data_IF_056224180186
#
_entry.id   IF_056224180186
#
_cell.length_a   1.000
_cell.length_b   1.000
_cell.length_c   1.000
_cell.angle_alpha   90.00
_cell.angle_beta   90.00
_cell.angle_gamma   90.00
#
_symmetry.space_group_name_H-M   'P 1'
#
loop_
_entity.id
_entity.type
_entity.pdbx_description
1 polymer ?
#
# COMPACT_ATOMS: atom_id res chain seq x y z
N UNK A 1 -21.91 -11.58 -10.40
CA UNK A 1 -20.81 -10.91 -8.84
C UNK A 1 -21.16 -12.00 -8.07
N UNK A 2 -19.95 -12.05 -7.50
CA UNK A 2 -19.96 -13.35 -6.17
C UNK A 2 -19.97 -12.60 -5.23
N UNK A 3 -20.96 -12.49 -4.20
CA UNK A 3 -20.79 -11.64 -3.01
C UNK A 3 -19.38 -12.31 -2.43
N UNK A 4 -19.09 -13.31 -2.04
CA UNK A 4 -17.93 -14.17 -1.63
C UNK A 4 -16.63 -13.06 -2.26
N UNK A 5 -16.33 -12.96 -3.19
CA UNK A 5 -15.34 -12.45 -3.77
C UNK A 5 -15.33 -11.15 -2.93
N UNK A 6 -15.75 -10.18 -3.61
CA UNK A 6 -16.27 -9.29 -2.81
C UNK A 6 -15.91 -9.00 -0.98
N UNK A 7 -16.41 -9.62 -0.62
CA UNK A 7 -15.87 -10.02 0.87
C UNK A 7 -14.41 -10.22 1.05
N UNK A 8 -14.09 -11.11 0.05
CA UNK A 8 -12.47 -11.20 0.35
C UNK A 8 -11.84 -10.16 0.23
N UNK A 9 -12.43 -9.20 -1.04
CA UNK A 9 -11.40 -8.13 -1.42
C UNK A 9 -11.43 -6.96 -0.53
N UNK A 10 -12.86 -7.09 0.10
CA UNK A 10 -12.86 -6.27 1.37
C UNK A 10 -12.32 -6.38 2.51
N UNK A 11 -11.69 -7.71 2.89
CA UNK A 11 -11.02 -8.25 3.79
C UNK A 11 -9.59 -7.87 3.61
N UNK A 12 -8.86 -7.94 2.34
CA UNK A 12 -7.53 -8.21 1.89
C UNK A 12 -7.52 -6.62 1.81
N UNK A 13 -7.93 -5.64 1.72
CA UNK A 13 -8.20 -4.64 2.14
C UNK A 13 -8.09 -3.75 3.23
N UNK A 14 -8.96 -4.18 3.80
CA UNK A 14 -8.94 -4.20 5.60
C UNK A 14 -7.43 -4.44 6.20
N UNK A 15 -7.11 -5.87 5.93
CA UNK A 15 -5.69 -6.12 6.36
C UNK A 15 -4.49 -5.23 5.62
N UNK A 16 -4.48 -5.17 4.90
CA UNK A 16 -3.75 -4.31 4.06
C UNK A 16 -3.46 -3.07 4.94
N UNK A 17 -4.69 -2.19 4.98
CA UNK A 17 -4.78 -0.99 5.83
C UNK A 17 -4.29 -1.32 7.04
N UNK A 18 -4.40 -2.44 7.50
CA UNK A 18 -3.93 -2.45 9.41
C UNK A 18 -2.31 -2.51 9.33
N UNK A 19 -1.93 -3.15 8.18
CA UNK A 19 -0.66 -3.48 8.25
C UNK A 19 0.34 -2.37 7.79
N UNK A 20 -0.33 -1.25 7.02
CA UNK A 20 0.36 -0.27 6.71
C UNK A 20 0.52 0.83 8.23
N UNK A 21 -0.84 1.13 8.74
CA UNK A 21 -0.98 2.10 10.06
C UNK A 21 0.13 1.03 11.23
N UNK A 22 0.41 -0.24 11.38
CA UNK A 22 0.87 -0.82 12.30
C UNK A 22 3.02 -0.38 12.25
N UNK A 23 2.73 0.08 10.66
CA UNK A 23 4.39 0.08 10.13
C UNK A 23 5.61 -0.90 10.52
N UNK A 24 4.67 -2.06 10.43
CA UNK A 24 5.70 -3.28 10.67
C UNK A 24 6.13 -4.24 8.86
N UNK A 25 7.12 -4.03 8.63
CA UNK A 25 7.08 -4.72 7.24
C UNK A 25 6.85 -6.18 7.08
N UNK A 26 6.76 -7.04 8.33
CA UNK A 26 6.90 -8.33 8.27
C UNK A 26 5.50 -8.44 7.87
N UNK A 27 4.41 -7.75 8.69
CA UNK A 27 2.80 -7.30 8.56
C UNK A 27 2.64 -6.99 6.98
N UNK A 28 3.08 -5.88 6.69
CA UNK A 28 2.74 -5.74 5.00
C UNK A 28 3.26 -6.92 3.92
N UNK A 29 4.37 -7.37 4.37
CA UNK A 29 4.49 -8.58 3.29
C UNK A 29 3.78 -9.29 3.34
N UNK A 30 3.17 -9.95 4.27
CA UNK A 30 1.61 -10.69 4.76
C UNK A 30 0.60 -10.66 3.56
N UNK A 31 0.66 -9.62 3.48
CA UNK A 31 -0.55 -8.56 2.22
C UNK A 31 -0.19 -8.71 0.91
N UNK A 32 1.27 -8.70 0.49
CA UNK A 32 1.66 -8.14 -0.70
C UNK A 32 2.24 -9.56 -1.57
N UNK A 33 2.31 -9.76 -2.44
CA UNK A 33 3.04 -10.66 -3.72
C UNK A 33 4.67 -10.27 -3.58
N UNK A 34 5.86 -11.27 -3.83
CA UNK A 34 7.03 -10.97 -4.50
C UNK A 34 7.33 -10.00 -5.29
N UNK A 35 6.52 -10.14 -6.30
CA UNK A 35 6.33 -9.30 -8.01
C UNK A 35 5.73 -7.85 -7.54
N UNK A 36 4.78 -7.35 -5.96
CA UNK A 36 4.32 -6.25 -6.16
C UNK A 36 5.30 -5.31 -6.45
N UNK A 37 4.59 -4.12 -7.07
CA UNK A 37 5.11 -2.79 -7.19
C UNK A 37 4.01 -1.52 -6.87
N UNK A 38 4.64 -0.65 -6.39
CA UNK A 38 4.11 0.54 -6.11
C UNK A 38 4.37 1.83 -7.63
N UNK A 39 3.36 2.02 -7.72
CA UNK A 39 3.82 3.34 -9.07
C UNK A 39 3.25 4.59 -8.45
N UNK A 40 4.48 5.66 -8.54
CA UNK A 40 3.89 6.66 -8.03
C UNK A 40 4.31 7.92 -9.10
N UNK A 41 3.60 8.71 -9.24
CA UNK A 41 3.70 9.90 -10.40
C UNK A 41 5.28 10.37 -10.53
N UNK A 42 6.16 10.65 -9.32
CA UNK A 42 7.25 10.88 -9.09
C UNK A 42 8.65 10.32 -9.91
N UNK A 43 8.29 8.67 -9.29
CA UNK A 43 9.53 7.96 -9.80
C UNK A 43 9.10 6.42 -10.33
N UNK A 44 7.73 6.53 -10.78
CA UNK A 44 7.63 5.03 -11.36
C UNK A 44 7.57 3.83 -10.72
N UNK A 45 7.81 2.99 -11.52
CA UNK A 45 7.64 1.41 -10.50
C UNK A 45 8.60 1.31 -9.43
N UNK A 46 8.32 1.48 -8.08
CA UNK A 46 9.01 1.17 -6.81
C UNK A 46 8.66 -0.59 -6.68
N UNK A 47 9.64 -1.37 -6.23
CA UNK A 47 9.55 -2.66 -6.03
C UNK A 47 9.23 -3.33 -4.30
N UNK A 48 8.64 -3.80 -3.96
CA UNK A 48 8.17 -4.24 -2.64
C UNK A 48 9.37 -4.11 -1.85
N UNK A 49 10.53 -4.68 -2.00
CA UNK A 49 11.49 -4.70 -1.14
C UNK A 49 12.01 -3.27 -0.82
N UNK A 50 12.26 -2.31 -1.39
CA UNK A 50 12.39 -0.88 -0.99
C UNK A 50 11.40 -0.31 -0.35
N UNK A 51 10.09 -0.65 -0.11
CA UNK A 51 8.98 0.52 0.29
C UNK A 51 9.66 -0.05 1.81
N UNK A 52 9.62 -1.63 1.71
CA UNK A 52 9.43 -2.40 3.00
C UNK A 52 10.99 -1.98 3.86
N UNK A 53 11.64 -1.90 3.08
CA UNK A 53 13.03 -1.40 3.65
C UNK A 53 12.95 0.10 4.34
N UNK A 54 12.33 1.12 3.29
CA UNK A 54 11.88 2.32 3.87
C UNK A 54 11.27 2.45 5.24
N UNK A 55 10.19 1.62 5.03
CA UNK A 55 9.04 1.59 6.57
C UNK A 55 10.01 1.27 7.37
N UNK A 56 10.81 -0.16 7.57
CA UNK A 56 12.05 -0.46 8.27
C UNK A 56 12.93 0.24 8.56
N UNK A 57 13.33 0.80 8.57
CA UNK A 57 14.44 2.33 8.70
C UNK A 57 13.59 3.40 9.11
N UNK A 58 12.43 3.69 9.06
CA UNK A 58 11.70 4.66 10.23
C UNK A 58 11.72 6.03 8.70
N UNK A 59 12.43 5.88 7.55
CA UNK A 59 12.20 6.74 6.20
C UNK A 59 10.57 7.35 6.17
N UNK A 60 9.93 5.99 6.35
CA UNK A 60 8.33 5.85 5.76
C UNK A 60 7.70 5.90 7.08
N UNK A 61 6.79 6.10 7.48
CA UNK A 61 5.65 5.68 8.53
C UNK A 61 4.19 6.19 7.90
N UNK A 62 3.37 5.86 8.50
CA UNK A 62 2.10 6.12 8.54
C UNK A 62 1.14 6.08 9.74
N UNK A 63 0.80 6.93 10.28
CA UNK A 63 -0.28 7.09 11.79
C UNK A 63 -1.83 6.77 11.28
N UNK A 64 -1.76 7.28 10.34
CA UNK A 64 -3.76 7.14 9.79
C UNK A 64 -3.64 6.80 8.21
N UNK A 65 -4.32 5.56 7.43
CA UNK A 65 -4.77 5.84 6.35
C UNK A 65 -6.64 5.38 5.99
N UNK A 66 -6.85 6.10 5.77
CA UNK A 66 -7.94 6.21 5.32
C UNK A 66 -8.59 5.60 3.83
N UNK A 67 -9.07 4.78 3.67
CA UNK A 67 -9.62 4.59 2.36
C UNK A 67 -10.64 4.19 1.28
N UNK A 68 -11.38 5.22 0.92
CA UNK A 68 -12.52 4.87 -0.44
C UNK A 68 -12.59 4.28 -0.96
N UNK A 69 -13.39 3.67 -1.66
CA UNK A 69 -13.46 2.97 -2.51
C UNK A 69 -14.59 2.93 -3.78
N UNK A 70 -14.02 3.01 -4.77
CA UNK A 70 -15.29 4.00 -5.64
C UNK A 70 -15.72 3.27 -6.74
N UNK A 71 -14.94 2.77 -7.38
CA UNK A 71 -15.10 1.49 -8.43
C UNK A 71 -14.60 0.02 -8.20
N UNK A 72 -14.89 -1.12 -7.99
CA UNK A 72 -14.62 -2.69 -8.36
C UNK A 72 -14.90 -3.09 -9.32
N UNK A 73 -13.62 -3.46 -9.77
CA UNK A 73 -14.03 -4.24 -11.32
C UNK A 73 -13.91 -5.89 -11.01
N UNK A 74 -14.36 -7.25 -11.14
CA UNK A 74 -14.00 -8.45 -10.82
C UNK A 74 -13.11 -9.19 -12.36
N UNK A 75 -12.06 -9.61 -12.16
CA UNK A 75 -11.96 -10.72 -13.34
C UNK A 75 -11.65 -11.86 -13.22
N UNK A 76 -12.09 -12.33 -13.33
CA UNK A 76 -12.49 -13.93 -12.52
C UNK A 76 -11.89 -14.55 -11.07
N UNK A 77 -10.80 -14.00 -10.95
CA UNK A 77 -9.60 -14.22 -9.51
C UNK A 77 -8.89 -13.26 -9.44
N UNK A 78 -8.83 -12.26 -10.09
CA UNK A 78 -8.20 -11.22 -9.80
C UNK A 78 -9.51 -9.89 -9.47
N UNK A 79 -9.03 -8.70 -8.95
CA UNK A 79 -10.05 -7.43 -8.97
C UNK A 79 -8.84 -6.35 -9.42
N UNK A 80 -9.63 -5.42 -9.79
CA UNK A 80 -8.97 -3.91 -10.17
C UNK A 80 -10.14 -3.24 -9.16
N UNK A 81 -9.32 -2.39 -8.16
CA UNK A 81 -9.88 -1.39 -7.45
C UNK A 81 -9.25 0.14 -7.42
N UNK A 82 -10.21 1.18 -7.68
CA UNK A 82 -10.66 2.42 -8.08
C UNK A 82 -10.80 3.22 -6.41
N UNK A 83 -10.05 3.80 -6.02
CA UNK A 83 -10.69 5.13 -4.75
C UNK A 83 -9.17 5.85 -4.36
N UNK A 84 -9.90 6.62 -3.44
CA UNK A 84 -9.30 7.68 -2.84
C UNK A 84 -8.38 7.07 -1.53
N UNK A 85 -7.34 6.80 -1.69
CA UNK A 85 -6.65 6.99 -0.33
C UNK A 85 -6.29 8.21 0.69
N UNK A 86 -6.47 8.82 1.48
CA UNK A 86 -6.02 9.66 2.44
C UNK A 86 -5.11 9.26 3.92
N UNK A 87 -3.84 9.48 3.68
CA UNK A 87 -2.76 8.88 4.94
C UNK A 87 -1.95 10.18 5.20
N UNK A 88 -1.98 10.01 6.71
CA UNK A 88 -1.18 10.94 7.45
C UNK A 88 0.16 10.09 8.10
N UNK A 89 1.07 10.58 7.78
CA UNK A 89 2.68 10.26 7.63
C UNK A 89 3.23 11.28 9.10
N UNK A 90 3.40 10.94 9.64
CA UNK A 90 4.49 12.06 10.56
C UNK A 90 5.87 12.60 10.18
N UNK A 91 6.23 11.81 9.28
CA UNK A 91 7.45 12.21 8.81
C UNK A 91 7.50 11.63 7.48
N UNK A 92 7.62 12.67 6.32
CA UNK A 92 8.16 12.92 5.24
C UNK A 92 8.39 14.22 4.75
N UNK A 93 9.40 15.01 5.16
CA UNK A 93 10.10 16.10 4.43
C UNK A 93 9.98 15.23 3.30
N UNK A 94 9.51 15.87 2.00
CA UNK A 94 10.13 15.87 0.31
C UNK A 94 11.47 15.29 0.34
N UNK A 95 12.19 16.26 0.86
CA UNK A 95 13.67 16.19 0.27
C UNK A 95 14.37 14.08 1.11
N UNK A 96 12.90 13.80 2.22
CA UNK A 96 13.74 12.70 2.34
C UNK A 96 13.17 11.48 2.07
N UNK A 97 11.86 11.42 1.37
CA UNK A 97 11.10 11.29 0.48
C UNK A 97 12.63 10.47 -0.68
N UNK A 98 12.82 11.89 -1.59
CA UNK A 98 13.74 11.46 -2.52
C UNK A 98 15.23 11.19 -1.91
N UNK A 99 15.64 11.12 -1.15
CA UNK A 99 17.05 10.86 -0.27
C UNK A 99 16.72 9.04 -0.39
N UNK A 100 15.91 8.70 0.35
CA UNK A 100 15.22 7.56 0.61
C UNK A 100 15.42 6.38 -0.51
N UNK A 101 14.80 7.04 -1.68
CA UNK A 101 14.96 6.66 -2.83
C UNK A 101 15.91 7.24 -3.90
N UNK A 102 17.00 7.34 -3.82
CA UNK A 102 17.72 7.76 -5.17
C UNK A 102 17.75 7.29 -6.49
N UNK A 103 17.71 8.19 -7.65
CA UNK A 103 17.20 7.67 -9.17
C UNK A 103 18.61 6.64 -9.44
#
# INVERSE_FOLDING_TARGET
MSAAALEALEEAERAFNAAVVSNDPAQIAACITQDWVLVTPERGPIPAQAILSAIGSGVLSHDTMTKTTHHVHLLGNVATVAGRTRACSPLIDERSWRAGFPR
#
